data_IF_962196823026
#
_entry.id   IF_962196823026
#
_cell.length_a   1.000
_cell.length_b   1.000
_cell.length_c   1.000
_cell.angle_alpha   90.00
_cell.angle_beta   90.00
_cell.angle_gamma   90.00
#
_symmetry.space_group_name_H-M   'P 1'
#
loop_
_entity.id
_entity.type
_entity.pdbx_description
1 polymer ?
#
# COMPACT_ATOMS: atom_id res chain seq x y z
N UNK A 1 32.24 -26.57 -29.30
CA UNK A 1 31.66 -25.64 -28.56
C UNK A 1 31.11 -26.32 -27.50
N UNK A 2 31.68 -25.26 -26.47
CA UNK A 2 31.05 -25.52 -25.03
C UNK A 2 29.59 -24.78 -25.13
N UNK A 3 28.29 -25.70 -24.53
CA UNK A 3 27.07 -24.99 -24.30
C UNK A 3 26.83 -23.84 -23.48
N UNK A 4 26.52 -23.25 -24.02
CA UNK A 4 25.93 -22.08 -23.01
C UNK A 4 25.10 -22.59 -22.42
N UNK A 5 25.25 -22.32 -20.48
CA UNK A 5 24.20 -22.80 -19.61
C UNK A 5 22.74 -22.01 -20.56
N UNK A 6 21.75 -22.13 -19.70
CA UNK A 6 20.33 -21.52 -19.67
C UNK A 6 20.68 -19.93 -19.25
N UNK A 7 21.05 -20.04 -18.09
CA UNK A 7 21.26 -18.59 -17.41
C UNK A 7 22.29 -17.58 -18.26
N UNK A 8 23.44 -18.17 -19.16
CA UNK A 8 24.12 -17.54 -19.64
C UNK A 8 23.07 -16.86 -20.86
N UNK A 9 22.44 -17.75 -21.55
CA UNK A 9 21.65 -17.57 -23.08
C UNK A 9 20.51 -16.39 -22.61
N UNK A 10 20.17 -16.45 -21.23
CA UNK A 10 19.21 -15.61 -21.09
C UNK A 10 19.68 -14.11 -20.55
N UNK A 11 20.85 -14.23 -19.90
CA UNK A 11 21.70 -12.18 -20.08
C UNK A 11 21.98 -12.28 -21.03
N UNK A 12 22.65 -12.93 -22.05
CA UNK A 12 22.91 -12.48 -23.27
C UNK A 12 21.65 -12.19 -24.14
N UNK A 13 20.40 -12.87 -24.23
CA UNK A 13 19.28 -12.14 -24.90
C UNK A 13 18.77 -11.11 -24.40
N UNK A 14 18.95 -10.89 -22.69
CA UNK A 14 18.53 -9.95 -21.69
C UNK A 14 19.30 -8.60 -22.23
N UNK A 15 20.45 -8.68 -22.44
CA UNK A 15 21.51 -7.42 -22.96
C UNK A 15 20.96 -6.89 -24.83
N UNK A 16 20.94 -7.96 -25.02
CA UNK A 16 20.72 -7.40 -26.87
C UNK A 16 19.23 -7.26 -26.79
N UNK A 17 18.02 -7.10 -25.96
CA UNK A 17 16.92 -7.06 -26.18
C UNK A 17 17.22 -4.79 -25.54
N UNK A 18 17.94 -4.77 -24.30
CA UNK A 18 18.02 -3.65 -24.44
C UNK A 18 19.15 -3.11 -24.95
N UNK A 19 19.25 -3.43 -26.45
CA UNK A 19 19.93 -2.38 -27.35
C UNK A 19 21.45 -2.57 -27.12
N UNK A 20 22.11 -3.15 -26.25
CA UNK A 20 23.52 -3.46 -25.99
C UNK A 20 23.80 -4.19 -27.40
N UNK A 21 25.74 -3.74 -27.26
CA UNK A 21 26.20 -4.62 -28.64
C UNK A 21 26.78 -5.69 -28.92
N UNK A 22 26.80 -6.35 -29.55
CA UNK A 22 27.23 -8.04 -29.29
C UNK A 22 28.83 -8.24 -28.72
N UNK A 23 29.64 -6.84 -29.36
CA UNK A 23 31.50 -6.53 -28.45
C UNK A 23 31.20 -6.41 -26.76
N UNK A 24 30.27 -5.78 -26.91
CA UNK A 24 29.69 -5.30 -25.42
C UNK A 24 29.70 -5.84 -24.12
N UNK A 25 28.63 -6.96 -24.84
CA UNK A 25 28.36 -8.28 -24.04
C UNK A 25 29.14 -9.57 -24.11
N UNK A 26 29.57 -9.77 -25.05
CA UNK A 26 31.28 -10.62 -24.98
C UNK A 26 32.42 -10.08 -24.88
N UNK A 27 32.57 -8.72 -24.09
CA UNK A 27 33.94 -8.43 -23.48
C UNK A 27 33.13 -8.45 -21.73
N UNK A 28 31.69 -7.47 -21.44
CA UNK A 28 31.82 -8.31 -20.24
C UNK A 28 31.03 -9.26 -19.39
N UNK A 29 30.77 -10.60 -20.33
CA UNK A 29 30.82 -12.04 -19.64
C UNK A 29 32.19 -12.78 -20.35
N UNK A 30 32.88 -12.51 -21.07
CA UNK A 30 34.03 -13.15 -21.21
C UNK A 30 33.72 -14.29 -22.29
N UNK A 31 32.24 -14.02 -23.10
CA UNK A 31 32.36 -14.69 -24.20
C UNK A 31 32.87 -14.82 -25.78
N UNK A 32 33.00 -15.63 -26.56
CA UNK A 32 33.49 -15.04 -28.05
C UNK A 32 32.14 -14.40 -28.48
N UNK A 33 32.58 -13.36 -29.18
CA UNK A 33 31.75 -13.10 -29.86
C UNK A 33 30.68 -13.38 -30.74
N UNK A 34 30.94 -14.31 -31.50
CA UNK A 34 30.05 -15.11 -32.26
C UNK A 34 29.76 -15.83 -31.93
N UNK A 35 29.90 -16.90 -30.48
CA UNK A 35 28.40 -17.23 -29.29
C UNK A 35 27.63 -16.17 -29.39
N UNK A 36 27.81 -15.04 -29.01
CA UNK A 36 26.83 -14.09 -28.71
C UNK A 36 26.22 -13.44 -29.72
N UNK A 37 26.44 -13.47 -30.97
CA UNK A 37 25.87 -13.49 -32.53
C UNK A 37 24.94 -14.72 -32.61
N UNK A 38 25.40 -16.51 -32.48
CA UNK A 38 24.51 -17.10 -32.40
C UNK A 38 23.36 -17.08 -31.87
N UNK A 39 23.96 -17.07 -30.74
CA UNK A 39 22.71 -17.09 -29.19
C UNK A 39 21.58 -15.76 -29.66
N UNK A 40 21.99 -14.83 -29.99
CA UNK A 40 21.05 -13.83 -30.70
C UNK A 40 20.50 -13.89 -31.81
N UNK A 41 20.67 -15.05 -33.00
CA UNK A 41 19.77 -15.56 -34.20
C UNK A 41 19.12 -16.36 -33.75
N UNK A 42 19.41 -17.25 -32.84
CA UNK A 42 18.27 -18.05 -31.98
C UNK A 42 17.44 -17.79 -31.32
N UNK A 43 17.56 -16.22 -30.94
CA UNK A 43 16.32 -15.83 -30.38
C UNK A 43 15.62 -14.63 -31.42
N UNK A 44 16.31 -14.42 -32.29
CA UNK A 44 14.96 -13.84 -33.51
C UNK A 44 15.91 -12.78 -33.42
N UNK A 45 17.15 -11.89 -32.93
CA UNK A 45 18.09 -10.91 -33.48
C UNK A 45 17.91 -10.47 -34.98
N UNK A 46 18.24 -9.05 -35.90
CA UNK A 46 17.61 -8.20 -34.47
C UNK A 46 16.62 -7.59 -34.57
N UNK A 47 15.28 -8.37 -34.50
CA UNK A 47 14.00 -7.98 -34.06
C UNK A 47 13.99 -7.95 -32.62
N UNK A 48 14.05 -6.80 -32.00
CA UNK A 48 13.89 -6.40 -30.36
C UNK A 48 12.86 -6.96 -29.71
N UNK A 49 11.64 -7.07 -30.41
CA UNK A 49 10.49 -7.95 -29.98
C UNK A 49 10.68 -8.83 -29.91
N UNK A 50 10.90 -9.73 -30.43
CA UNK A 50 11.21 -11.33 -30.50
C UNK A 50 12.83 -11.24 -29.49
N UNK A 51 13.47 -10.65 -29.12
CA UNK A 51 14.53 -10.88 -28.00
C UNK A 51 14.01 -10.59 -27.04
N UNK A 52 13.14 -9.43 -26.60
CA UNK A 52 12.36 -9.03 -25.19
C UNK A 52 11.33 -10.16 -25.19
N UNK A 53 10.50 -11.11 -26.08
CA UNK A 53 9.47 -11.96 -25.80
C UNK A 53 10.84 -13.54 -25.43
N UNK A 54 11.63 -13.66 -25.60
CA UNK A 54 12.51 -14.37 -25.99
C UNK A 54 13.09 -14.43 -24.66
N UNK A 55 13.65 -13.46 -24.30
CA UNK A 55 14.26 -13.17 -22.48
C UNK A 55 12.99 -13.68 -21.48
N UNK A 56 12.03 -13.26 -21.57
CA UNK A 56 10.91 -13.48 -20.92
C UNK A 56 10.62 -15.04 -20.98
N UNK A 57 10.40 -15.41 -21.60
CA UNK A 57 10.77 -17.23 -21.68
C UNK A 57 11.88 -17.90 -21.51
N UNK A 58 13.13 -17.59 -21.69
CA UNK A 58 14.49 -17.90 -21.01
C UNK A 58 14.30 -17.69 -19.24
N UNK A 59 13.53 -16.19 -19.10
CA UNK A 59 13.26 -16.05 -17.45
C UNK A 59 12.42 -17.30 -17.08
N UNK A 60 11.35 -17.19 -17.82
CA UNK A 60 10.02 -18.32 -17.23
C UNK A 60 11.21 -20.16 -16.89
N UNK A 61 11.22 -20.61 -18.20
CA UNK A 61 12.09 -21.33 -17.81
C UNK A 61 13.27 -21.64 -16.50
N UNK A 62 13.90 -21.01 -16.22
CA UNK A 62 14.86 -20.26 -15.32
C UNK A 62 14.36 -20.41 -13.87
N UNK A 63 12.48 -19.67 -13.84
CA UNK A 63 11.86 -19.89 -12.95
C UNK A 63 11.77 -20.97 -12.57
N UNK A 64 10.99 -21.83 -13.54
CA UNK A 64 10.53 -22.94 -13.39
C UNK A 64 11.31 -24.02 -13.26
N UNK A 65 12.75 -24.17 -13.81
CA UNK A 65 14.00 -25.09 -13.47
C UNK A 65 14.03 -25.01 -11.88
N UNK A 66 14.00 -23.52 -11.04
CA UNK A 66 14.50 -23.40 -9.93
C UNK A 66 13.39 -23.75 -9.14
N UNK A 67 11.98 -23.90 -9.32
CA UNK A 67 11.25 -24.18 -8.81
C UNK A 67 10.98 -25.52 -8.77
N UNK A 68 11.32 -26.61 -9.62
CA UNK A 68 11.55 -27.83 -9.59
C UNK A 68 12.64 -28.12 -8.59
N UNK A 69 13.34 -27.16 -8.62
CA UNK A 69 14.91 -27.34 -7.85
C UNK A 69 14.76 -27.50 -6.61
N UNK A 70 13.69 -26.51 -5.98
CA UNK A 70 13.24 -25.83 -4.70
C UNK A 70 12.34 -27.39 -4.33
N UNK A 71 11.50 -27.58 -4.99
CA UNK A 71 10.45 -28.55 -4.71
C UNK A 71 11.10 -29.96 -4.30
N UNK A 72 12.43 -30.13 -5.14
CA UNK A 72 12.80 -31.38 -4.73
C UNK A 72 14.17 -31.34 -3.81
N UNK A 73 14.68 -30.13 -3.23
CA UNK A 73 15.39 -29.18 -2.29
C UNK A 73 14.29 -29.21 -1.21
N UNK A 74 13.30 -29.62 -1.19
CA UNK A 74 12.38 -29.50 0.40
C UNK A 74 12.55 -30.59 0.96
N UNK A 75 13.15 -31.67 0.59
CA UNK A 75 13.39 -32.95 1.49
C UNK A 75 15.03 -32.76 1.65
N UNK A 76 15.50 -33.19 2.80
CA UNK A 76 16.82 -33.17 3.38
C UNK A 76 17.55 -33.88 2.51
N UNK A 77 18.01 -33.97 1.51
CA UNK A 77 18.66 -35.10 0.91
C UNK A 77 19.74 -35.81 2.19
N UNK A 78 19.44 -37.02 1.93
CA UNK A 78 20.31 -37.62 2.95
C UNK A 78 22.00 -37.94 2.49
N UNK A 79 22.86 -37.61 2.87
CA UNK A 79 24.18 -37.38 2.46
C UNK A 79 24.96 -36.03 1.76
N UNK A 80 24.21 -35.12 1.29
CA UNK A 80 24.74 -33.68 1.11
C UNK A 80 25.38 -33.27 2.06
N UNK A 81 26.30 -32.60 2.19
CA UNK A 81 27.45 -32.03 2.96
C UNK A 81 26.84 -30.93 2.88
N UNK A 82 26.06 -30.24 3.65
CA UNK A 82 25.56 -28.80 3.82
C UNK A 82 27.05 -28.85 4.21
N UNK A 83 26.94 -27.14 3.50
CA UNK A 83 28.48 -26.02 4.66
C UNK A 83 28.98 -25.95 5.89
N UNK A 84 27.50 -26.21 6.90
CA UNK A 84 27.61 -26.55 7.96
C UNK A 84 28.77 -28.30 8.53
N UNK A 85 27.74 -28.90 7.58
CA UNK A 85 28.48 -30.44 8.03
C UNK A 85 29.69 -30.35 7.28
N UNK A 86 30.38 -29.66 6.24
CA UNK A 86 31.63 -29.59 5.66
C UNK A 86 32.55 -29.37 7.06
N UNK A 87 31.94 -27.79 7.34
CA UNK A 87 33.22 -27.40 8.13
C UNK A 87 33.31 -28.12 9.45
N UNK A 88 32.27 -28.55 9.74
CA UNK A 88 32.03 -29.94 11.05
C UNK A 88 33.20 -31.03 10.70
N UNK A 89 33.11 -31.79 9.76
CA UNK A 89 34.05 -32.43 9.18
C UNK A 89 35.61 -31.89 9.10
N UNK A 90 35.42 -31.03 8.64
CA UNK A 90 37.04 -30.20 8.17
C UNK A 90 37.96 -29.90 9.97
N UNK A 91 36.96 -29.46 10.48
CA UNK A 91 36.86 -29.41 12.08
C UNK A 91 38.03 -30.97 12.73
N UNK A 92 37.03 -31.80 12.39
CA UNK A 92 37.08 -33.30 13.00
C UNK A 92 38.53 -33.65 12.02
N UNK A 93 38.23 -33.58 10.92
CA UNK A 93 39.89 -33.74 10.35
C UNK A 93 40.68 -32.95 10.41
N UNK A 94 41.03 -31.87 10.99
CA UNK A 94 42.07 -30.67 11.47
C UNK A 94 42.59 -31.50 13.14
N UNK A 95 41.45 -31.96 14.03
CA UNK A 95 41.79 -32.37 15.29
C UNK A 95 42.48 -33.96 14.90
N UNK A 96 42.11 -34.62 14.17
CA UNK A 96 42.81 -35.84 13.39
C UNK A 96 44.28 -36.05 13.27
N UNK A 97 43.97 -35.12 12.34
CA UNK A 97 45.84 -34.58 11.68
C UNK A 97 46.72 -33.77 12.94
N UNK A 98 46.05 -33.56 14.17
CA UNK A 98 46.62 -32.88 15.13
C UNK A 98 47.10 -31.56 14.50
N UNK A 99 46.37 -30.60 13.56
CA UNK A 99 47.24 -29.18 12.93
C UNK A 99 46.82 -28.45 13.46
N UNK A 100 47.16 -27.79 14.77
CA UNK A 100 46.61 -26.08 15.59
C UNK A 100 46.75 -24.98 14.15
N UNK A 101 47.04 -25.28 13.35
CA UNK A 101 46.34 -23.62 12.73
C UNK A 101 45.45 -24.05 11.56
N UNK A 102 45.40 -25.49 11.27
CA UNK A 102 43.65 -25.97 10.53
C UNK A 102 42.76 -26.15 11.40
N UNK A 103 43.12 -26.41 12.75
CA UNK A 103 41.88 -26.25 13.90
C UNK A 103 41.59 -24.85 14.49
N UNK A 104 42.28 -23.89 14.23
CA UNK A 104 42.13 -22.26 14.58
C UNK A 104 41.57 -22.11 13.38
N UNK A 105 42.00 -22.22 11.47
CA UNK A 105 41.03 -21.75 10.94
C UNK A 105 39.98 -22.68 10.74
N UNK A 106 39.67 -23.42 11.19
CA UNK A 106 38.53 -24.49 10.92
C UNK A 106 37.57 -23.22 12.03
N UNK A 107 37.58 -23.56 13.10
CA UNK A 107 36.96 -22.29 14.06
C UNK A 107 36.44 -20.96 13.67
N UNK A 108 37.16 -20.09 13.04
CA UNK A 108 37.10 -18.85 12.11
C UNK A 108 36.27 -18.82 11.63
N UNK A 109 36.40 -19.99 10.24
CA UNK A 109 35.52 -20.43 9.62
C UNK A 109 33.78 -20.45 9.98
N UNK A 110 34.07 -21.08 11.16
CA UNK A 110 32.37 -21.90 11.77
C UNK A 110 32.37 -20.69 12.44
N UNK A 111 33.00 -19.58 12.74
CA UNK A 111 32.48 -18.04 13.20
C UNK A 111 31.92 -17.43 12.56
N UNK A 112 32.67 -17.37 11.11
CA UNK A 112 32.21 -16.60 9.85
C UNK A 112 30.89 -16.95 9.32
N UNK A 113 30.50 -18.20 9.30
CA UNK A 113 29.69 -18.67 8.84
C UNK A 113 28.35 -18.53 9.72
N UNK A 114 28.44 -18.85 11.07
CA UNK A 114 27.41 -18.29 12.33
C UNK A 114 27.28 -16.63 11.81
N UNK A 115 28.09 -16.18 11.46
CA UNK A 115 27.69 -14.17 11.86
C UNK A 115 27.11 -14.04 10.29
N UNK A 116 27.46 -14.59 9.12
CA UNK A 116 26.71 -14.65 8.09
C UNK A 116 25.48 -15.45 7.88
N UNK A 117 25.34 -16.56 8.67
CA UNK A 117 23.85 -16.70 8.94
C UNK A 117 23.03 -15.73 9.79
N UNK A 118 23.25 -15.10 10.37
CA UNK A 118 22.86 -13.90 11.41
C UNK A 118 22.84 -12.93 10.94
N UNK A 119 23.43 -12.10 10.27
CA UNK A 119 23.11 -11.11 9.19
C UNK A 119 21.99 -11.17 7.62
N UNK A 120 22.11 -12.93 7.52
CA UNK A 120 21.17 -13.14 6.50
C UNK A 120 19.48 -13.31 6.63
N UNK A 121 19.74 -13.72 8.50
CA UNK A 121 18.30 -13.78 8.75
C UNK A 121 17.52 -11.82 9.78
N UNK A 122 18.90 -11.52 9.67
CA UNK A 122 18.83 -9.90 10.32
C UNK A 122 17.79 -9.20 8.41
N UNK A 123 18.82 -9.44 7.50
CA UNK A 123 18.27 -8.89 6.54
C UNK A 123 17.04 -9.06 5.46
N UNK A 124 16.65 -10.59 6.14
CA UNK A 124 15.67 -11.24 5.66
C UNK A 124 14.22 -10.13 6.74
N UNK A 125 14.74 -10.01 7.71
CA UNK A 125 13.91 -9.56 8.49
C UNK A 125 13.33 -8.17 7.59
N UNK A 126 14.41 -7.20 7.34
CA UNK A 126 14.06 -6.23 7.00
C UNK A 126 13.77 -6.10 5.55
N UNK A 127 13.93 -6.96 4.70
CA UNK A 127 13.13 -7.12 3.24
C UNK A 127 11.96 -7.40 3.76
N UNK A 128 11.55 -8.32 4.25
CA UNK A 128 10.00 -8.29 4.79
C UNK A 128 9.32 -7.46 5.36
N UNK A 129 9.90 -6.60 5.79
CA UNK A 129 9.45 -5.37 6.55
C UNK A 129 9.06 -4.66 6.00
N UNK A 130 9.85 -4.52 4.64
CA UNK A 130 9.89 -3.27 3.50
C UNK A 130 8.74 -3.95 2.53
N UNK A 131 8.45 -5.34 2.11
CA UNK A 131 7.59 -5.88 1.37
C UNK A 131 6.01 -5.45 2.02
N UNK A 132 5.95 -5.76 3.72
CA UNK A 132 4.47 -5.45 4.26
C UNK A 132 4.24 -3.93 4.20
N UNK A 133 5.21 -3.42 4.47
CA UNK A 133 5.20 -1.87 4.27
C UNK A 133 4.55 -1.37 3.20
N UNK A 134 5.09 -1.84 1.99
CA UNK A 134 4.78 -1.33 0.36
C UNK A 134 3.30 -2.01 0.08
N UNK A 135 3.12 -3.12 0.73
CA UNK A 135 1.41 -3.64 0.84
C UNK A 135 0.18 -3.16 1.63
N UNK A 136 0.87 -1.97 2.50
CA UNK A 136 -0.11 -1.65 3.50
C UNK A 136 0.16 -0.14 3.16
N UNK A 137 0.65 0.35 1.98
CA UNK A 137 0.85 1.48 1.35
C UNK A 137 -0.02 1.74 0.41
N UNK A 138 0.10 0.51 -0.95
CA UNK A 138 -0.79 0.25 -1.26
C UNK A 138 -2.26 0.31 -0.99
N UNK A 139 -2.54 -0.58 -0.06
CA UNK A 139 -3.98 -0.61 1.01
C UNK A 139 -4.34 1.14 1.44
N UNK A 140 -3.11 1.75 1.42
CA UNK A 140 -4.00 3.00 1.98
C UNK A 140 -4.09 3.89 0.80
N UNK A 141 -3.78 3.63 -0.23
CA UNK A 141 -4.15 4.45 -1.49
C UNK A 141 -5.31 3.99 -2.02
N UNK A 142 -5.57 2.68 -1.69
CA UNK A 142 -7.03 2.31 -2.34
C UNK A 142 -8.20 2.40 -1.44
N UNK A 143 -7.73 3.01 -0.40
CA UNK A 143 -8.78 3.27 0.75
C UNK A 143 -9.12 4.61 0.78
N UNK A 144 -7.96 5.58 0.42
CA UNK A 144 -8.30 7.09 0.17
C UNK A 144 -8.51 7.14 -1.75
N UNK A 145 -8.77 6.27 -2.35
CA UNK A 145 -9.45 5.94 -3.71
C UNK A 145 -11.08 5.82 -3.31
N UNK A 146 -11.65 5.02 -2.46
CA UNK A 146 -12.93 4.83 -1.73
C UNK A 146 -13.06 6.26 -1.41
N UNK A 147 -12.57 6.55 -0.17
CA UNK A 147 -12.93 7.66 0.43
C UNK A 147 -13.28 9.33 -0.61
N UNK A 148 -12.44 8.96 -1.63
CA UNK A 148 -12.58 10.52 -2.39
C UNK A 148 -14.00 10.03 -3.35
N UNK A 149 -14.38 8.24 -3.71
CA UNK A 149 -15.23 8.05 -4.88
C UNK A 149 -16.76 8.81 -3.88
N UNK A 150 -17.05 7.71 -2.08
CA UNK A 150 -17.69 8.44 -1.24
C UNK A 150 -18.12 10.08 -1.40
N UNK A 151 -16.89 10.65 -1.48
CA UNK A 151 -17.00 12.00 -1.06
C UNK A 151 -17.91 12.73 -2.50
N UNK A 152 -17.18 12.20 -3.87
CA UNK A 152 -18.00 12.46 -4.90
C UNK A 152 -19.05 12.02 -4.85
N UNK A 153 -19.55 10.58 -4.74
CA UNK A 153 -21.19 10.28 -4.71
C UNK A 153 -21.80 10.88 -3.51
N UNK A 154 -21.42 11.03 -2.23
CA UNK A 154 -21.84 12.24 -1.88
C UNK A 154 -22.34 13.69 -2.02
N UNK A 155 -21.35 14.07 -2.89
CA UNK A 155 -21.45 15.61 -3.93
C UNK A 155 -22.33 15.39 -4.68
N UNK A 156 -22.79 14.41 -5.53
CA UNK A 156 -23.68 14.09 -6.64
C UNK A 156 -25.08 13.71 -6.19
N UNK A 157 -24.75 13.03 -4.60
CA UNK A 157 -26.69 12.75 -4.48
C UNK A 157 -26.93 14.41 -3.30
N UNK A 158 -25.99 14.74 -2.93
CA UNK A 158 -25.94 16.04 -2.77
C UNK A 158 -26.62 16.62 -3.79
N UNK A 159 -27.90 16.78 -4.39
CA UNK A 159 -28.55 17.44 -5.20
C UNK A 159 -28.75 18.81 -4.37
N UNK A 160 -28.57 19.80 -5.00
CA UNK A 160 -28.59 21.24 -4.72
C UNK A 160 -29.56 21.10 -3.53
N UNK A 161 -29.50 21.24 -1.70
CA UNK A 161 -30.97 21.90 -1.83
C UNK A 161 -30.94 23.53 -1.75
N UNK A 162 -31.24 23.68 -3.06
CA UNK A 162 -32.24 24.31 -3.25
C UNK A 162 -33.07 24.53 -2.08
N UNK A 163 -32.86 25.71 -1.30
CA UNK A 163 -32.79 26.53 -0.03
C UNK A 163 -34.68 26.48 -1.26
N UNK A 164 -35.14 25.79 -1.21
CA UNK A 164 -36.44 26.40 -0.85
C UNK A 164 -36.72 27.02 0.08
N UNK A 165 -36.84 28.58 -0.56
CA UNK A 165 -37.45 29.78 0.47
C UNK A 165 -39.13 28.80 0.35
N UNK A 166 -39.01 27.55 1.83
CA UNK A 166 -40.08 28.04 2.47
C UNK A 166 -40.84 29.07 2.57
N UNK A 167 -41.74 29.67 1.77
CA UNK A 167 -42.50 30.11 2.29
C UNK A 167 -42.87 29.92 3.73
N UNK A 168 -42.23 30.41 4.87
CA UNK A 168 -42.61 30.50 6.21
C UNK A 168 -44.18 30.45 6.59
N UNK A 169 -45.07 29.24 6.27
CA UNK A 169 -45.90 28.78 6.60
C UNK A 169 -46.76 29.57 7.99
N UNK A 170 -46.84 31.38 7.95
CA UNK A 170 -46.61 31.96 9.02
C UNK A 170 -47.27 31.11 10.22
N UNK A 171 -46.52 30.71 10.93
CA UNK A 171 -47.21 30.67 12.53
C UNK A 171 -48.60 31.21 12.73
N UNK A 172 -49.27 30.85 13.06
CA UNK A 172 -50.26 31.74 13.74
C UNK A 172 -49.92 32.54 14.54
N UNK A 173 -50.50 33.64 14.31
CA UNK A 173 -49.65 35.30 15.14
C UNK A 173 -50.01 35.05 16.25
N UNK A 174 -49.45 33.85 17.11
CA UNK A 174 -49.83 34.31 18.86
C UNK A 174 -50.11 35.75 19.13
N UNK A 175 -52.46 36.04 19.01
CA UNK A 175 -52.79 37.23 19.28
C UNK A 175 -51.61 38.60 20.01
N UNK A 176 -51.07 39.48 19.99
CA UNK A 176 -50.19 39.72 20.66
C UNK A 176 -50.81 40.45 21.76
N UNK A 177 -50.17 40.63 23.40
CA UNK A 177 -50.95 40.69 24.30
C UNK A 177 -51.94 41.55 24.30
N UNK A 178 -51.37 42.81 23.66
CA UNK A 178 -51.60 43.70 23.58
C UNK A 178 -52.90 44.00 22.74
N UNK A 179 -53.43 42.93 21.77
CA UNK A 179 -54.65 42.37 20.98
C UNK A 179 -55.91 42.05 22.60
N UNK A 180 -55.65 40.90 23.47
CA UNK A 180 -55.97 40.08 24.31
C UNK A 180 -56.55 41.32 25.31
N UNK A 181 -55.82 42.22 25.83
CA UNK A 181 -55.77 43.38 26.95
C UNK A 181 -57.08 44.00 25.93
N UNK A 182 -56.72 44.51 24.73
CA UNK A 182 -57.94 45.47 24.00
C UNK A 182 -58.96 44.58 23.98
N UNK A 183 -59.18 43.49 23.39
CA UNK A 183 -60.47 42.56 23.48
C UNK A 183 -60.77 42.94 24.72
N UNK A 184 -60.69 42.34 25.72
CA UNK A 184 -61.00 42.30 26.74
C UNK A 184 -61.32 44.03 27.84
N UNK A 185 -60.63 45.00 27.42
CA UNK A 185 -61.16 46.32 27.75
C UNK A 185 -62.32 46.69 27.04
N UNK A 186 -62.67 46.16 26.07
CA UNK A 186 -63.80 46.72 24.90
C UNK A 186 -64.71 46.06 25.72
N UNK A 187 -64.71 44.62 26.57
CA UNK A 187 -66.09 44.01 27.11
C UNK A 187 -66.40 44.49 28.04
N UNK A 188 -65.07 44.62 28.99
CA UNK A 188 -65.21 45.65 30.60
C UNK A 188 -65.74 47.23 30.43
N UNK A 189 -66.02 47.73 29.44
CA UNK A 189 -66.72 48.82 29.20
C UNK A 189 -65.77 49.62 29.02
N UNK A 190 -63.97 49.80 29.49
CA UNK A 190 -62.66 50.66 29.72
C UNK A 190 -62.18 51.02 28.24
N UNK A 191 -62.26 52.30 27.99
CA UNK A 191 -61.53 53.36 27.04
C UNK A 191 -60.40 52.91 26.68
N UNK A 192 -60.21 52.06 25.57
CA UNK A 192 -58.95 51.76 25.07
C UNK A 192 -58.55 52.41 24.16
N UNK A 193 -57.43 52.70 23.21
CA UNK A 193 -57.40 53.37 22.16
C UNK A 193 -57.05 52.05 21.45
N UNK A 194 -57.73 52.01 19.64
CA UNK A 194 -57.76 50.90 18.99
C UNK A 194 -56.10 50.22 18.01
N UNK A 195 -55.41 51.52 18.47
CA UNK A 195 -53.70 51.30 17.99
C UNK A 195 -52.68 52.24 19.02
N UNK A 196 -51.63 51.88 18.65
CA UNK A 196 -50.49 52.41 19.27
C UNK A 196 -50.31 51.88 20.83
N UNK A 197 -49.99 52.55 21.97
CA UNK A 197 -48.91 52.02 23.21
C UNK A 197 -50.54 51.83 23.95
N UNK A 198 -50.82 50.69 24.84
CA UNK A 198 -52.06 50.89 25.72
C UNK A 198 -51.99 51.51 26.89
N UNK A 199 -53.00 52.50 27.72
CA UNK A 199 -52.72 53.23 28.76
C UNK A 199 -52.22 52.18 30.15
N UNK A 200 -51.29 52.72 30.85
CA UNK A 200 -50.53 51.89 32.01
C UNK A 200 -52.10 51.45 32.82
N UNK A 201 -53.12 52.72 33.18
CA UNK A 201 -54.28 52.00 33.98
C UNK A 201 -54.92 51.05 33.13
N UNK A 202 -54.62 50.67 32.28
CA UNK A 202 -55.76 49.47 31.20
C UNK A 202 -54.79 48.25 31.35
N UNK A 203 -53.32 48.03 31.39
CA UNK A 203 -52.43 47.50 31.73
C UNK A 203 -52.64 46.47 32.96
N UNK A 204 -53.13 47.65 33.92
CA UNK A 204 -52.90 47.41 35.36
C UNK A 204 -54.24 46.87 35.66
N UNK A 205 -55.21 47.37 35.53
CA UNK A 205 -56.49 46.88 35.63
C UNK A 205 -56.88 45.43 35.44
N UNK A 206 -56.00 45.10 34.04
CA UNK A 206 -56.21 43.57 33.78
C UNK A 206 -55.39 42.55 33.97
N UNK A 207 -53.66 43.35 34.78
CA UNK A 207 -52.81 42.31 35.77
C UNK A 207 -53.67 41.66 36.48
N UNK A 208 -54.09 43.06 37.61
CA UNK A 208 -54.96 42.94 38.99
C UNK A 208 -56.21 41.57 38.50
N UNK A 209 -57.00 41.78 37.75
CA UNK A 209 -57.81 41.01 37.16
C UNK A 209 -57.87 39.56 36.97
N UNK A 210 -56.20 38.96 36.23
CA UNK A 210 -55.50 37.95 36.01
C UNK A 210 -54.89 37.40 37.16
N UNK A 211 -54.36 38.10 38.21
CA UNK A 211 -53.49 37.80 39.28
C UNK A 211 -52.01 37.65 38.80
N UNK A 212 -51.89 38.56 37.59
CA UNK A 212 -50.24 38.84 37.65
C UNK A 212 -50.12 39.53 37.92
N UNK A 213 -49.30 39.95 39.09
CA UNK A 213 -48.86 40.80 39.16
C UNK A 213 -47.94 41.47 38.18
N UNK A 214 -48.19 42.92 38.54
CA UNK A 214 -47.81 43.86 37.10
C UNK A 214 -46.15 44.04 37.25
#
# INVERSE_FOLDING_TARGET
MTEATLATRQQVVSHLARGRTTQWIADGMGLPIDAVRQIGREHGAPDMGKLAAASDALRKQLDAGATVRAEVEGKPVPGGITASTGIEQLLKEAERIESPRLVSRGKDLAQRLTQYRTDLAAASKQHAGKAEKAGKLARLAELKAEEAKIRAELRGSAAPVVKATTRKAAAPKQASESAVIRRWAKGAGVVCPEFGRIPGSVRDAYANRNGVKA
#
